data_IF_167038820284
#
_entry.id   IF_167038820284
#
_cell.length_a   1.000
_cell.length_b   1.000
_cell.length_c   1.000
_cell.angle_alpha   90.00
_cell.angle_beta   90.00
_cell.angle_gamma   90.00
#
_symmetry.space_group_name_H-M   'P 1'
#
loop_
_entity.id
_entity.type
_entity.pdbx_description
1 polymer ?
#
# COMPACT_ATOMS: atom_id res chain seq x y z
N UNK A 1 13.63 -13.52 4.19
CA UNK A 1 12.50 -13.09 3.42
C UNK A 1 13.00 -12.28 2.46
N UNK A 2 12.34 -12.27 1.24
CA UNK A 2 13.03 -11.35 0.18
C UNK A 2 11.77 -10.17 -0.21
N UNK A 3 12.30 -9.05 -0.13
CA UNK A 3 11.04 -7.79 0.04
C UNK A 3 10.18 -7.92 -1.20
N UNK A 4 9.02 -7.79 -1.33
CA UNK A 4 8.05 -7.95 -2.53
C UNK A 4 8.37 -6.93 -3.40
N UNK A 5 8.89 -5.75 -2.76
CA UNK A 5 9.40 -4.79 -3.73
C UNK A 5 10.77 -4.10 -3.60
N UNK A 6 11.41 -3.70 -4.92
CA UNK A 6 12.99 -2.85 -4.45
C UNK A 6 12.74 -1.81 -4.26
N UNK A 7 13.75 -1.08 -3.66
CA UNK A 7 13.57 0.41 -3.03
C UNK A 7 14.43 0.37 -4.22
N UNK A 8 13.99 2.25 -4.48
CA UNK A 8 14.51 3.22 -5.42
C UNK A 8 13.32 2.63 -6.98
N UNK A 9 12.91 1.55 -7.07
CA UNK A 9 11.75 1.15 -7.86
C UNK A 9 10.36 2.08 -8.28
N UNK A 10 10.09 1.99 -9.45
CA UNK A 10 8.95 2.24 -9.39
C UNK A 10 7.98 1.50 -10.17
N UNK A 11 6.50 1.83 -9.42
CA UNK A 11 5.33 0.82 -9.93
C UNK A 11 4.55 2.10 -10.55
N UNK A 12 4.15 1.81 -11.24
CA UNK A 12 2.68 2.21 -12.18
C UNK A 12 1.42 2.07 -11.29
N UNK A 13 0.57 3.19 -11.29
CA UNK A 13 -0.59 2.87 -11.07
C UNK A 13 -1.55 2.90 -11.23
N UNK A 14 -3.16 2.33 -11.74
CA UNK A 14 -3.65 2.63 -12.77
C UNK A 14 -4.43 3.33 -13.51
N UNK A 15 -4.12 5.10 -12.20
CA UNK A 15 -4.45 5.79 -12.80
C UNK A 15 -2.61 6.36 -14.03
N UNK A 16 -1.88 5.65 -14.13
CA UNK A 16 -0.86 6.60 -14.81
C UNK A 16 0.12 7.38 -13.95
N UNK A 17 -0.16 7.47 -12.82
CA UNK A 17 1.18 7.74 -12.02
C UNK A 17 2.25 7.13 -11.08
N UNK A 18 3.38 7.81 -11.78
CA UNK A 18 4.63 6.72 -10.97
C UNK A 18 4.30 7.12 -9.74
N UNK A 19 4.60 5.80 -9.04
CA UNK A 19 4.95 5.95 -7.57
C UNK A 19 6.19 4.87 -7.17
N UNK A 20 6.87 5.56 -6.44
CA UNK A 20 8.55 5.27 -6.47
C UNK A 20 8.66 4.70 -4.99
N UNK A 21 9.21 3.91 -4.88
CA UNK A 21 9.30 2.90 -3.56
C UNK A 21 10.65 3.88 -2.95
N UNK A 22 10.56 3.93 -1.19
CA UNK A 22 11.31 4.62 -0.94
C UNK A 22 12.10 4.03 0.26
N UNK A 23 11.04 3.69 0.97
CA UNK A 23 11.81 2.71 2.47
C UNK A 23 10.53 1.48 2.74
N UNK A 24 11.34 0.45 3.32
CA UNK A 24 10.17 -0.20 4.05
C UNK A 24 9.99 0.18 5.24
N UNK A 25 8.38 0.18 5.55
CA UNK A 25 7.89 0.84 6.77
C UNK A 25 7.89 -0.51 7.45
N UNK A 26 7.18 -1.77 7.30
CA UNK A 26 6.93 -3.27 7.93
C UNK A 26 6.26 -3.52 7.29
N UNK A 27 6.26 -5.50 7.43
CA UNK A 27 5.69 -6.37 6.86
C UNK A 27 4.94 -7.65 7.68
N UNK A 28 4.36 -8.01 7.35
CA UNK A 28 2.97 -9.13 8.25
C UNK A 28 2.44 -10.18 7.29
N UNK A 29 1.69 -10.84 7.48
CA UNK A 29 0.61 -12.16 7.18
C UNK A 29 0.01 -11.89 6.11
N UNK A 30 -0.48 -10.47 5.50
CA UNK A 30 -0.87 -9.60 4.60
C UNK A 30 0.14 -9.77 3.72
N UNK A 31 0.61 -8.80 3.77
CA UNK A 31 2.15 -8.29 2.89
C UNK A 31 2.98 -7.27 3.40
N UNK A 32 3.16 -6.44 2.86
CA UNK A 32 4.24 -5.20 3.28
C UNK A 32 3.72 -3.69 3.21
N UNK A 33 4.15 -2.62 3.59
CA UNK A 33 4.52 -1.31 3.68
C UNK A 33 5.52 -1.10 3.21
N UNK A 34 5.13 0.10 2.25
CA UNK A 34 6.69 1.17 2.04
C UNK A 34 6.29 2.58 2.31
N UNK A 35 7.06 3.68 2.81
CA UNK A 35 7.00 4.84 2.47
C UNK A 35 7.35 4.86 0.67
N UNK A 36 6.77 5.83 -0.17
CA UNK A 36 6.70 5.75 -0.97
C UNK A 36 6.14 7.02 -1.59
N UNK A 37 6.29 7.62 -2.91
CA UNK A 37 6.49 8.94 -3.22
C UNK A 37 5.56 8.89 -4.55
N UNK A 38 4.12 9.20 -4.35
CA UNK A 38 3.20 9.45 -5.32
C UNK A 38 3.46 11.27 -6.32
N UNK A 39 4.01 11.17 -7.30
CA UNK A 39 4.40 11.85 -7.65
C UNK A 39 5.43 13.04 -6.44
N UNK A 40 4.71 14.15 -5.99
CA UNK A 40 4.97 15.24 -5.05
C UNK A 40 4.23 14.67 -3.74
N UNK A 41 3.82 13.54 -4.00
CA UNK A 41 3.41 13.43 -2.11
C UNK A 41 3.07 12.14 -1.77
N UNK A 42 3.75 12.18 -0.26
CA UNK A 42 4.01 11.05 0.33
C UNK A 42 3.30 10.13 0.69
N UNK A 43 3.32 8.82 0.51
CA UNK A 43 2.31 7.97 0.85
C UNK A 43 3.06 6.76 1.47
N UNK A 44 1.37 5.90 2.23
CA UNK A 44 2.03 4.53 2.81
C UNK A 44 1.71 3.60 1.26
N UNK A 45 2.50 3.02 0.78
CA UNK A 45 2.54 1.50 -0.23
C UNK A 45 2.26 0.47 0.66
N UNK A 46 0.53 0.68 0.41
CA UNK A 46 0.65 -1.51 0.92
C UNK A 46 0.87 -2.04 -0.51
N UNK A 47 1.15 -3.54 -0.44
CA UNK A 47 1.51 -3.83 -1.54
C UNK A 47 1.39 -5.46 -0.37
N UNK A 48 0.05 -6.16 -1.14
CA UNK A 48 -0.35 -7.42 -0.60
C UNK A 48 0.51 -8.52 -1.07
N UNK A 49 0.47 -9.86 -0.82
CA UNK A 49 0.90 -11.21 -1.34
C UNK A 49 -0.27 -11.30 -2.55
N UNK A 50 0.09 -12.58 -3.23
CA UNK A 50 -0.70 -12.53 -4.15
C UNK A 50 -1.92 -13.48 -3.48
N UNK A 51 -1.81 -14.23 -2.78
CA UNK A 51 -3.11 -14.69 -2.17
C UNK A 51 -3.93 -14.10 -0.75
N UNK A 52 -3.43 -12.87 -0.61
CA UNK A 52 -4.28 -11.80 -0.31
C UNK A 52 -4.91 -10.96 -0.92
N UNK A 53 -4.77 -10.82 -2.38
CA UNK A 53 -4.88 -10.07 -3.48
C UNK A 53 -6.36 -10.75 -4.04
N UNK A 54 -7.49 -11.15 -3.38
CA UNK A 54 -8.80 -11.49 -3.39
C UNK A 54 -9.62 -10.27 -3.76
N UNK A 55 -10.91 -10.86 -4.29
CA UNK A 55 -11.85 -9.90 -4.10
C UNK A 55 -12.81 -9.46 -3.53
N UNK A 56 -12.82 -10.39 -2.47
CA UNK A 56 -13.02 -10.25 -0.99
C UNK A 56 -12.20 -8.89 -0.31
N UNK A 57 -11.10 -8.96 -0.20
CA UNK A 57 -10.26 -8.12 0.46
C UNK A 57 -10.12 -6.70 -0.01
N UNK A 58 -10.05 -6.58 -1.34
CA UNK A 58 -10.57 -5.41 -2.45
C UNK A 58 -11.86 -4.77 -2.31
N UNK A 59 -12.86 -5.86 -1.61
CA UNK A 59 -14.50 -5.27 -1.20
C UNK A 59 -14.48 -4.99 0.24
N UNK A 60 -13.76 -5.18 0.79
CA UNK A 60 -13.04 -5.15 2.73
C UNK A 60 -12.52 -3.72 2.64
N UNK A 61 -11.44 -3.35 1.68
CA UNK A 61 -10.98 -2.33 1.76
C UNK A 61 -11.52 -0.93 1.48
N UNK A 62 -12.36 -0.91 0.71
CA UNK A 62 -13.44 -0.09 -0.54
C UNK A 62 -14.36 0.22 0.38
N UNK A 63 -14.98 -0.65 1.27
CA UNK A 63 -15.57 -0.69 2.69
C UNK A 63 -15.16 0.70 3.82
N UNK A 64 -13.56 -0.07 4.21
CA UNK A 64 -13.34 0.18 5.64
C UNK A 64 -12.67 2.40 5.21
N UNK A 65 -12.53 2.22 3.46
CA UNK A 65 -12.00 3.71 3.16
C UNK A 65 -13.50 4.42 3.23
N UNK A 66 -14.24 3.73 3.10
CA UNK A 66 -15.98 4.72 3.12
C UNK A 66 -15.99 4.52 4.60
N UNK A 67 -16.07 3.94 5.49
CA UNK A 67 -16.45 4.23 6.54
C UNK A 67 -15.00 5.54 7.39
N UNK A 68 -14.46 5.66 6.88
CA UNK A 68 -13.30 6.32 7.22
C UNK A 68 -12.48 6.10 9.17
N UNK A 69 -11.80 6.42 9.46
CA UNK A 69 -10.90 6.35 10.54
C UNK A 69 -11.83 6.09 12.03
N UNK A 70 -11.87 5.29 12.32
CA UNK A 70 -12.53 4.69 13.62
C UNK A 70 -12.72 5.95 15.00
N UNK A 71 -11.59 6.71 14.77
CA UNK A 71 -11.77 8.54 15.72
C UNK A 71 -10.29 9.15 15.32
N UNK A 72 -10.43 9.97 15.75
CA UNK A 72 -9.26 11.22 15.07
C UNK A 72 -7.85 10.85 15.67
N UNK A 73 -7.72 10.06 16.72
CA UNK A 73 -6.35 9.58 17.74
C UNK A 73 -5.91 8.37 16.53
N UNK A 74 -6.68 7.81 14.92
CA UNK A 74 -6.45 6.57 14.75
C UNK A 74 -5.51 7.05 13.73
N UNK A 75 -3.88 6.85 13.95
CA UNK A 75 -2.88 6.96 13.41
C UNK A 75 -2.66 7.85 11.91
#
# INVERSE_FOLDING_TARGET
MHPLLQLCSTVQTATNHPCTVETFLGGGGQGEVYRAQLGSKPVALKWYFPEQATLAQQQSLATLIRKGPPSPAFL
#
